data_IF_245651850626
#
_entry.id   IF_245651850626
#
_cell.length_a   1.000
_cell.length_b   1.000
_cell.length_c   1.000
_cell.angle_alpha   90.00
_cell.angle_beta   90.00
_cell.angle_gamma   90.00
#
_symmetry.space_group_name_H-M   'P 1'
#
loop_
_entity.id
_entity.type
_entity.pdbx_description
1 polymer ?
#
# COMPACT_ATOMS: atom_id res chain seq x y z
N UNK A 1 -1.38 -5.95 -8.18
CA UNK A 1 -1.47 -7.35 -7.18
C UNK A 1 -2.90 -7.97 -7.67
N UNK A 2 -2.98 -9.15 -8.19
CA UNK A 2 -4.03 -9.79 -8.51
C UNK A 2 -4.49 -10.55 -7.23
N UNK A 3 -5.98 -10.61 -7.19
CA UNK A 3 -6.38 -11.02 -5.72
C UNK A 3 -7.25 -11.74 -6.34
N UNK A 4 -8.07 -13.14 -5.54
CA UNK A 4 -8.60 -13.89 -5.66
C UNK A 4 -10.08 -14.34 -5.20
N UNK A 5 -11.12 -14.19 -6.23
CA UNK A 5 -12.28 -13.92 -5.16
C UNK A 5 -12.58 -15.56 -4.56
N UNK A 6 -13.26 -15.13 -3.28
CA UNK A 6 -13.64 -16.50 -2.99
C UNK A 6 -14.66 -16.03 -2.38
N UNK A 7 -15.87 -16.84 -1.95
CA UNK A 7 -16.98 -16.74 -0.88
C UNK A 7 -16.70 -17.16 0.26
N UNK A 8 -17.57 -16.45 1.10
CA UNK A 8 -17.57 -16.26 2.63
C UNK A 8 -17.57 -17.41 3.24
N UNK A 9 -18.40 -18.62 2.59
CA UNK A 9 -18.82 -19.82 3.09
C UNK A 9 -17.81 -20.92 2.32
N UNK A 10 -16.89 -20.63 0.96
CA UNK A 10 -15.82 -21.54 0.92
C UNK A 10 -15.12 -21.23 1.39
N UNK A 11 -14.36 -19.77 2.27
CA UNK A 11 -13.44 -19.51 2.98
C UNK A 11 -13.47 -20.17 4.77
N UNK A 12 -14.96 -19.98 5.19
CA UNK A 12 -14.70 -20.64 6.25
C UNK A 12 -14.85 -22.58 6.45
N UNK A 13 -15.14 -23.14 4.88
CA UNK A 13 -14.67 -24.53 5.12
C UNK A 13 -13.29 -24.91 4.50
N UNK A 14 -12.61 -24.18 4.00
CA UNK A 14 -11.13 -24.34 3.29
C UNK A 14 -10.18 -23.36 4.41
N UNK A 15 -10.29 -22.77 5.61
CA UNK A 15 -9.64 -21.42 5.78
C UNK A 15 -8.07 -21.55 6.12
N UNK A 16 -7.78 -22.73 7.28
CA UNK A 16 -6.14 -23.46 6.86
C UNK A 16 -5.82 -23.57 5.67
N UNK A 17 -6.46 -24.22 4.93
CA UNK A 17 -5.82 -24.02 3.18
C UNK A 17 -5.23 -22.56 2.89
N UNK A 18 -6.54 -21.99 3.16
CA UNK A 18 -6.10 -20.61 2.77
C UNK A 18 -5.27 -19.52 3.06
N UNK A 19 -5.48 -19.61 4.78
CA UNK A 19 -4.13 -18.85 5.09
C UNK A 19 -3.28 -20.04 4.63
N UNK A 20 -2.71 -20.97 4.20
CA UNK A 20 -1.42 -21.62 3.97
C UNK A 20 -0.97 -21.24 2.91
N UNK A 21 -1.52 -20.79 2.14
CA UNK A 21 -1.47 -20.10 1.01
C UNK A 21 -1.38 -18.77 0.44
N UNK A 22 -1.92 -18.21 1.55
CA UNK A 22 -1.69 -16.88 2.25
C UNK A 22 0.02 -17.07 2.66
N UNK A 23 0.40 -17.36 3.11
CA UNK A 23 1.70 -17.44 3.80
C UNK A 23 2.78 -18.47 2.93
N UNK A 24 2.37 -19.09 2.38
CA UNK A 24 3.56 -20.06 1.66
C UNK A 24 3.61 -19.29 0.28
N UNK A 25 2.65 -18.77 -0.15
CA UNK A 25 2.57 -19.04 -1.51
C UNK A 25 2.52 -17.42 -2.18
N UNK A 26 2.53 -16.45 -1.14
CA UNK A 26 2.33 -15.36 -1.11
C UNK A 26 0.32 -14.73 -1.53
N UNK A 27 -0.63 -15.65 -1.86
CA UNK A 27 -1.54 -15.37 -2.31
C UNK A 27 -2.49 -14.44 -1.72
N UNK A 28 -3.04 -13.39 -2.36
CA UNK A 28 -4.09 -12.96 -1.82
C UNK A 28 -5.76 -13.10 -2.41
N UNK A 29 -6.57 -12.93 -1.81
CA UNK A 29 -7.88 -13.26 -1.59
C UNK A 29 -9.14 -12.07 -0.92
N UNK A 30 -10.02 -11.84 -1.98
CA UNK A 30 -10.90 -11.08 -1.80
C UNK A 30 -11.80 -12.08 -1.52
N UNK A 31 -12.70 -11.82 -0.22
CA UNK A 31 -13.68 -12.28 0.70
C UNK A 31 -15.03 -12.01 0.01
N UNK A 32 -16.38 -12.90 -0.84
CA UNK A 32 -17.31 -12.03 -0.99
C UNK A 32 -18.88 -12.73 -0.03
N UNK A 33 -19.56 -11.80 0.39
CA UNK A 33 -20.82 -11.94 0.63
C UNK A 33 -21.92 -11.76 -0.74
N UNK A 34 -22.50 -12.24 -1.18
CA UNK A 34 -23.48 -12.65 -1.63
C UNK A 34 -22.74 -11.57 -3.22
N UNK A 35 -23.26 -10.15 -3.68
CA UNK A 35 -22.53 -9.39 -4.58
C UNK A 35 -21.09 -8.48 -3.98
N UNK A 36 -20.67 -8.53 -2.89
CA UNK A 36 -19.74 -7.39 -2.14
C UNK A 36 -18.75 -8.04 -1.78
N UNK A 37 -17.90 -7.41 -1.68
CA UNK A 37 -16.48 -7.75 -1.09
C UNK A 37 -16.53 -7.25 0.52
N UNK A 38 -16.50 -7.78 0.99
CA UNK A 38 -16.23 -7.38 2.50
C UNK A 38 -15.46 -7.79 3.44
N UNK A 39 -14.42 -8.54 2.93
CA UNK A 39 -12.83 -8.41 3.68
C UNK A 39 -11.74 -8.69 2.45
N UNK A 40 -10.67 -8.71 3.11
CA UNK A 40 -9.41 -9.06 2.41
C UNK A 40 -8.30 -9.85 2.92
N UNK A 41 -7.81 -10.79 2.33
CA UNK A 41 -6.70 -11.78 3.15
C UNK A 41 -5.32 -11.53 2.57
N UNK A 42 -4.72 -10.88 2.71
CA UNK A 42 -3.10 -10.56 1.87
C UNK A 42 -1.61 -10.81 2.99
N UNK A 43 -0.90 -11.75 2.31
CA UNK A 43 0.59 -12.27 3.18
C UNK A 43 1.06 -10.69 3.69
N UNK A 44 1.03 -11.39 5.23
CA UNK A 44 2.18 -9.89 5.84
C UNK A 44 3.21 -10.14 5.19
N UNK A 45 3.39 -8.68 4.78
CA UNK A 45 4.49 -7.94 4.31
C UNK A 45 5.61 -7.70 5.36
N UNK A 46 6.68 -8.16 5.67
CA UNK A 46 8.10 -7.62 6.22
C UNK A 46 7.82 -5.84 6.27
N UNK A 47 7.41 -5.05 7.52
CA UNK A 47 7.02 -4.10 7.70
C UNK A 47 8.44 -3.82 8.18
N UNK A 48 9.17 -2.35 7.53
CA UNK A 48 10.00 -1.92 8.42
C UNK A 48 9.64 -1.38 9.28
N UNK A 49 10.19 -0.75 10.19
CA UNK A 49 9.83 -0.47 11.68
C UNK A 49 10.65 1.30 11.41
N UNK A 50 9.60 2.07 11.48
CA UNK A 50 9.83 3.53 11.40
C UNK A 50 11.68 4.05 12.02
N UNK A 51 12.21 3.61 12.62
CA UNK A 51 13.00 3.64 13.14
C UNK A 51 14.49 2.74 12.09
N UNK A 52 14.24 1.57 11.63
CA UNK A 52 14.90 1.08 10.59
C UNK A 52 14.88 1.68 9.58
N UNK A 53 13.27 2.58 8.68
CA UNK A 53 13.28 3.35 7.57
C UNK A 53 13.81 4.56 7.86
N UNK A 54 14.28 4.94 8.94
CA UNK A 54 15.28 6.29 9.04
C UNK A 54 16.25 6.12 8.96
N UNK A 55 16.67 5.52 9.51
CA UNK A 55 18.63 4.54 9.54
C UNK A 55 18.21 4.68 7.71
N UNK A 56 17.25 3.93 7.16
CA UNK A 56 17.27 3.50 5.21
C UNK A 56 17.40 4.97 4.84
N UNK A 57 16.91 5.44 5.20
CA UNK A 57 16.70 6.99 4.44
C UNK A 57 18.02 7.47 4.47
N UNK A 58 18.77 7.58 6.01
CA UNK A 58 20.10 8.05 5.63
C UNK A 58 21.05 7.75 5.10
N UNK A 59 20.81 6.35 4.52
CA UNK A 59 21.94 5.68 3.33
C UNK A 59 21.80 6.03 1.94
N UNK A 60 20.72 6.98 1.55
CA UNK A 60 20.48 7.28 0.47
C UNK A 60 21.56 8.77 0.15
N UNK A 61 21.44 8.30 -1.26
CA UNK A 61 22.02 10.08 -1.51
C UNK A 61 21.69 11.25 -1.64
N UNK A 62 21.99 12.15 -0.80
CA UNK A 62 21.54 13.51 -0.40
C UNK A 62 21.37 14.34 -1.78
N UNK A 63 20.75 15.46 -1.96
CA UNK A 63 20.68 15.86 -2.94
C UNK A 63 21.53 17.07 -2.75
N UNK A 64 22.20 17.79 -3.52
CA UNK A 64 23.26 19.10 -3.31
C UNK A 64 22.54 20.33 -3.13
N UNK A 65 23.51 21.32 -3.02
CA UNK A 65 22.56 22.37 -2.45
C UNK A 65 21.54 23.32 -3.38
N UNK A 66 22.46 23.02 -5.20
CA UNK A 66 21.38 23.52 -6.28
C UNK A 66 20.41 22.47 -6.67
N UNK A 67 20.40 21.16 -6.58
CA UNK A 67 19.32 20.17 -6.73
C UNK A 67 18.22 20.45 -5.45
N UNK A 68 18.37 20.72 -4.61
CA UNK A 68 17.38 21.18 -3.41
C UNK A 68 16.81 22.10 -3.46
N UNK A 69 17.39 23.28 -3.99
CA UNK A 69 16.86 25.05 -4.43
C UNK A 69 15.60 24.37 -5.36
N UNK A 70 15.99 23.89 -7.00
CA UNK A 70 15.15 23.47 -7.71
C UNK A 70 14.06 22.51 -7.29
N UNK A 71 15.00 21.76 -6.63
CA UNK A 71 13.36 20.89 -6.13
C UNK A 71 12.12 21.43 -5.23
N UNK A 72 12.64 22.16 -4.20
CA UNK A 72 11.87 22.77 -3.14
C UNK A 72 11.10 23.60 -4.38
N UNK A 73 11.52 24.84 -5.26
CA UNK A 73 10.91 25.60 -6.15
C UNK A 73 9.93 24.80 -6.80
N UNK A 74 9.99 23.49 -7.30
CA UNK A 74 9.28 22.74 -8.00
C UNK A 74 8.23 22.59 -7.02
N UNK A 75 8.09 21.73 -5.91
CA UNK A 75 7.16 21.64 -5.06
C UNK A 75 6.25 22.75 -4.89
N UNK A 76 6.70 24.23 -4.14
CA UNK A 76 6.10 25.48 -3.95
C UNK A 76 5.50 25.43 -5.51
N UNK A 77 5.79 26.13 -6.34
CA UNK A 77 5.06 26.30 -7.84
C UNK A 77 3.69 25.55 -8.30
N UNK A 78 4.25 23.64 -7.54
CA UNK A 78 3.28 22.94 -8.22
C UNK A 78 1.84 23.19 -6.91
N UNK A 79 2.65 22.83 -5.61
CA UNK A 79 1.65 23.59 -4.87
C UNK A 79 0.60 24.89 -4.89
N UNK A 80 1.33 25.96 -5.45
CA UNK A 80 0.51 26.70 -6.12
C UNK A 80 -0.66 26.88 -6.81
N UNK A 81 -0.02 25.81 -7.86
CA UNK A 81 -1.10 25.12 -8.97
C UNK A 81 -2.32 24.76 -8.70
N UNK A 82 -2.17 23.73 -7.56
CA UNK A 82 -3.16 22.84 -7.52
C UNK A 82 -4.01 23.32 -6.19
N UNK A 83 -3.68 25.13 -6.08
CA UNK A 83 -4.78 25.26 -4.82
C UNK A 83 -6.39 25.55 -5.17
N UNK A 84 -6.76 25.50 -6.32
CA UNK A 84 -7.99 25.43 -7.00
C UNK A 84 -8.76 24.11 -7.55
N UNK A 85 -7.77 23.45 -6.96
CA UNK A 85 -8.15 21.78 -6.91
C UNK A 85 -9.09 21.32 -6.16
N UNK A 86 -10.16 21.36 -6.12
CA UNK A 86 -11.43 20.70 -5.12
C UNK A 86 -11.18 19.15 -4.77
N UNK A 87 -11.18 19.24 -3.41
CA UNK A 87 -10.58 17.75 -2.64
C UNK A 87 -12.36 16.90 -3.09
N UNK A 88 -12.09 15.83 -3.87
CA UNK A 88 -13.54 15.19 -4.21
C UNK A 88 -13.64 13.93 -2.97
N UNK A 89 -13.00 14.32 -2.04
CA UNK A 89 -13.10 13.58 -0.92
C UNK A 89 -13.70 14.25 0.38
N UNK A 90 -13.98 15.35 0.03
CA UNK A 90 -14.72 16.14 1.00
C UNK A 90 -16.27 16.92 0.08
#
# INVERSE_FOLDING_TARGET
MVSQVISVTEIARHFSDVLNRVRYQGQSFDIKRGKDVVAKIVPVRPSMTTSRFKEFLLTLPTLDEEDRKDFLKTIEETRESMKDIKNVWE
#
